data_IF_616645573044
#
_entry.id   IF_616645573044
#
_cell.length_a   1.000
_cell.length_b   1.000
_cell.length_c   1.000
_cell.angle_alpha   90.00
_cell.angle_beta   90.00
_cell.angle_gamma   90.00
#
_symmetry.space_group_name_H-M   'P 1'
#
loop_
_entity.id
_entity.type
_entity.pdbx_description
1 polymer ?
#
# COMPACT_ATOMS: atom_id res chain seq x y z
N UNK A 1 2.65 -13.39 8.80
CA UNK A 1 2.54 -12.27 8.20
C UNK A 1 2.22 -11.55 8.97
N UNK A 2 3.00 -10.59 9.02
CA UNK A 2 2.94 -9.20 10.25
C UNK A 2 3.54 -8.07 9.25
N UNK A 3 2.70 -6.57 9.35
CA UNK A 3 3.53 -5.77 9.08
C UNK A 3 2.07 -4.80 8.07
N UNK A 4 2.46 -3.43 7.72
CA UNK A 4 1.45 -2.43 7.15
C UNK A 4 2.18 -2.32 6.17
N UNK A 5 1.38 -2.16 4.70
CA UNK A 5 1.36 -1.94 3.76
C UNK A 5 2.55 -2.67 2.69
N UNK A 6 1.95 -3.95 2.75
CA UNK A 6 3.33 -4.57 2.07
C UNK A 6 4.41 -4.18 1.23
N UNK A 7 3.80 -3.03 0.29
CA UNK A 7 4.84 -2.47 -0.69
C UNK A 7 4.94 -0.81 -0.40
N UNK A 8 3.95 -0.19 0.38
CA UNK A 8 3.99 0.76 0.55
C UNK A 8 3.89 1.08 2.07
N UNK A 9 4.20 1.52 3.29
CA UNK A 9 3.46 2.30 4.42
C UNK A 9 3.55 3.81 4.59
N UNK A 10 2.84 4.28 4.74
CA UNK A 10 2.68 6.08 4.79
C UNK A 10 1.67 6.11 6.06
N UNK A 11 2.61 6.53 7.03
CA UNK A 11 2.35 6.93 8.28
C UNK A 11 2.18 8.64 8.73
N UNK A 12 1.15 9.12 8.78
CA UNK A 12 1.07 10.66 9.00
C UNK A 12 2.15 11.70 7.86
N UNK A 13 2.35 10.45 6.69
CA UNK A 13 3.44 11.59 5.81
C UNK A 13 2.74 11.87 4.67
N UNK A 14 3.37 12.74 4.18
CA UNK A 14 2.49 12.82 1.95
C UNK A 14 3.35 11.84 1.15
N UNK A 15 2.91 11.11 0.31
CA UNK A 15 3.25 10.46 -1.19
C UNK A 15 2.68 10.56 -2.11
N UNK A 16 3.40 10.93 -3.34
CA UNK A 16 2.52 11.25 -4.44
C UNK A 16 2.93 10.08 -5.21
N UNK A 17 2.49 9.05 -5.92
CA UNK A 17 2.67 7.80 -7.10
C UNK A 17 1.84 7.82 -8.08
N UNK A 18 3.20 7.58 -9.08
CA UNK A 18 2.87 8.30 -10.59
C UNK A 18 3.26 7.04 -11.68
N UNK A 19 2.39 6.39 -12.24
CA UNK A 19 3.16 5.31 -12.95
C UNK A 19 3.39 4.04 -12.01
N UNK A 20 2.63 3.66 -11.04
CA UNK A 20 3.21 2.64 -9.78
C UNK A 20 2.56 1.44 -10.13
N UNK A 21 3.05 0.17 -9.95
CA UNK A 21 2.43 -1.15 -9.98
C UNK A 21 2.95 -1.72 -9.05
N UNK A 22 1.81 -1.93 -7.59
CA UNK A 22 2.19 -2.88 -6.61
C UNK A 22 1.61 -4.13 -7.11
N UNK A 23 2.29 -5.16 -6.57
CA UNK A 23 2.39 -6.44 -7.28
C UNK A 23 2.11 -7.69 -6.58
N UNK A 24 1.88 -8.72 -6.06
CA UNK A 24 1.82 -9.81 -5.26
C UNK A 24 2.65 -9.56 -3.49
N UNK A 25 2.26 -8.54 -3.70
CA UNK A 25 2.68 -7.67 -2.02
C UNK A 25 1.67 -8.59 -1.20
N UNK A 26 1.94 -8.79 0.66
CA UNK A 26 1.31 -9.32 1.38
C UNK A 26 1.88 -8.52 3.09
N UNK A 27 0.55 -7.93 3.23
CA UNK A 27 0.95 -7.43 4.73
C UNK A 27 -0.44 -7.61 5.79
N UNK A 28 -0.64 -7.49 6.76
CA UNK A 28 -1.61 -7.63 8.07
C UNK A 28 -2.94 -6.63 7.46
N UNK A 29 -2.33 -5.41 6.92
CA UNK A 29 -2.79 -4.02 6.90
C UNK A 29 -2.37 -3.66 5.52
N UNK A 30 -3.38 -3.58 4.53
CA UNK A 30 -2.39 -3.25 3.15
C UNK A 30 -1.62 -3.81 2.22
N UNK A 31 -2.61 -4.66 1.65
CA UNK A 31 -1.34 -5.90 1.38
C UNK A 31 -0.27 -5.28 -0.28
N UNK A 32 -1.11 -4.11 -0.59
CA UNK A 32 -0.14 -3.26 -1.54
C UNK A 32 0.42 -2.20 -0.86
N UNK A 33 -0.53 -1.21 -0.34
CA UNK A 33 -0.28 -0.09 -0.07
C UNK A 33 -1.23 0.05 1.30
N UNK A 34 -0.37 0.63 2.19
CA UNK A 34 -1.50 1.08 3.88
C UNK A 34 -0.88 2.56 3.72
N UNK A 35 -2.09 3.58 3.82
CA UNK A 35 -1.67 4.77 3.79
C UNK A 35 -2.42 5.28 5.51
N UNK A 36 -1.96 5.70 6.88
CA UNK A 36 -2.52 5.24 8.14
C UNK A 36 -2.18 7.30 8.36
N UNK A 37 -3.39 7.95 8.48
CA UNK A 37 -3.03 9.65 8.59
C UNK A 37 -2.69 10.41 7.35
N UNK A 38 -2.06 9.61 6.62
CA UNK A 38 -1.57 10.09 5.91
C UNK A 38 -1.73 11.02 4.56
N UNK A 39 -0.93 12.17 4.05
CA UNK A 39 -1.78 11.74 2.38
C UNK A 39 -1.44 11.45 1.02
N UNK A 40 -2.22 11.28 0.48
CA UNK A 40 -0.95 9.91 -0.38
C UNK A 40 -2.09 10.77 -2.24
N UNK A 41 -1.43 10.82 -3.16
CA UNK A 41 -2.00 11.19 -4.53
C UNK A 41 -1.38 10.12 -5.38
N UNK A 42 -2.54 9.56 -6.02
CA UNK A 42 -1.87 8.38 -6.77
C UNK A 42 -2.82 8.62 -8.09
N UNK A 43 -1.79 8.29 -9.16
CA UNK A 43 -1.92 8.79 -11.05
C UNK A 43 -1.48 7.93 -11.47
N UNK A 44 -2.44 6.90 -12.09
CA UNK A 44 -1.93 5.54 -13.19
C UNK A 44 -1.07 4.60 -11.78
N UNK A 45 -2.29 4.09 -10.91
CA UNK A 45 -1.21 2.85 -10.15
C UNK A 45 -2.40 1.81 -10.16
N UNK A 46 -1.83 0.58 -10.32
CA UNK A 46 -2.13 -0.67 -10.11
C UNK A 46 -1.91 -1.16 -8.98
N UNK A 47 -2.81 -2.14 -8.56
CA UNK A 47 -2.58 -3.20 -7.57
C UNK A 47 -2.93 -4.48 -8.13
N UNK A 48 -2.27 -5.91 -8.21
CA UNK A 48 -2.30 -6.88 -8.70
C UNK A 48 -2.13 -8.04 -7.68
N UNK A 49 -2.22 -9.18 -7.15
CA UNK A 49 -2.50 -10.43 -6.38
C UNK A 49 -2.13 -9.40 -4.88
N UNK A 50 -2.24 -8.60 -4.71
CA UNK A 50 -1.64 -7.94 -3.35
C UNK A 50 -2.89 -8.82 -1.92
N UNK A 51 -2.52 -8.98 -1.48
CA UNK A 51 -2.95 -10.14 0.03
C UNK A 51 -3.13 -9.31 1.26
N UNK A 52 -4.02 -8.60 1.99
CA UNK A 52 -4.18 -7.89 2.97
C UNK A 52 -4.46 -8.96 4.20
N UNK A 53 -3.92 -9.61 4.97
CA UNK A 53 -3.84 -10.73 5.83
C UNK A 53 -5.69 -10.61 7.07
N UNK A 54 -6.26 -11.49 6.58
CA UNK A 54 -7.70 -11.54 7.47
C UNK A 54 -7.05 -11.61 9.07
N UNK A 55 -7.69 -11.41 9.77
CA UNK A 55 -7.85 -11.82 11.43
C UNK A 55 -7.87 -13.37 11.55
#
# INVERSE_FOLDING_TARGET
IGGHGGGLFNDHGSATLIHVSFSGNQAYYGGGLFNYYGNLMATDVSFSGNLAGSR
#
